data_IF_338857182716
#
_entry.id   IF_338857182716
#
_cell.length_a   1.000
_cell.length_b   1.000
_cell.length_c   1.000
_cell.angle_alpha   90.00
_cell.angle_beta   90.00
_cell.angle_gamma   90.00
#
_symmetry.space_group_name_H-M   'P 1'
#
loop_
_entity.id
_entity.type
_entity.pdbx_description
1 polymer ?
#
# COMPACT_ATOMS: atom_id res chain seq x y z
N UNK A 1 -5.17 -8.95 9.32
CA UNK A 1 -5.07 -7.99 9.98
C UNK A 1 -5.84 -6.82 10.03
N UNK A 2 -5.61 -5.64 10.77
CA UNK A 2 -5.88 -4.50 10.52
C UNK A 2 -5.30 -3.31 9.19
N UNK A 3 -5.99 -2.84 8.57
CA UNK A 3 -5.70 -2.11 7.41
C UNK A 3 -4.18 -1.34 7.28
N UNK A 4 -3.74 -0.80 8.81
CA UNK A 4 -2.81 -0.08 9.27
C UNK A 4 -1.26 -1.20 9.38
N UNK A 5 -2.02 -2.53 9.45
CA UNK A 5 -0.53 -3.30 10.12
C UNK A 5 -0.13 -3.75 8.31
N UNK A 6 -0.65 -3.86 7.17
CA UNK A 6 -0.84 -3.99 6.02
C UNK A 6 0.54 -2.73 5.74
N UNK A 7 0.56 -2.03 5.84
CA UNK A 7 1.28 -1.20 5.74
C UNK A 7 3.02 -1.04 6.40
N UNK A 8 3.36 -2.24 7.40
CA UNK A 8 4.36 -2.46 7.82
C UNK A 8 5.09 -3.09 6.72
N UNK A 9 5.44 -3.40 5.76
CA UNK A 9 6.44 -3.47 4.78
C UNK A 9 7.20 -2.42 4.03
N UNK A 10 6.66 -1.47 4.41
CA UNK A 10 6.59 -0.42 3.72
C UNK A 10 7.33 0.83 4.95
N UNK A 11 6.86 0.69 6.26
CA UNK A 11 7.58 1.29 7.08
C UNK A 11 9.06 0.80 7.06
N UNK A 12 9.25 -0.85 7.27
CA UNK A 12 10.77 -1.20 7.04
C UNK A 12 11.41 -0.77 5.61
N UNK A 13 10.54 -0.98 4.94
CA UNK A 13 11.76 -0.50 3.86
C UNK A 13 12.14 0.94 3.60
N UNK A 14 11.16 2.00 4.51
CA UNK A 14 11.25 3.38 4.17
C UNK A 14 12.25 3.86 5.26
N UNK A 15 12.27 3.08 6.42
CA UNK A 15 13.77 3.31 7.72
C UNK A 15 14.71 2.59 6.68
N UNK A 16 15.25 1.76 5.92
CA UNK A 16 16.55 1.39 5.61
C UNK A 16 16.84 1.93 4.34
N UNK A 17 15.71 2.26 3.39
CA UNK A 17 16.23 3.55 1.99
C UNK A 17 16.81 4.69 2.81
N UNK A 18 16.43 5.26 3.92
CA UNK A 18 17.26 6.27 4.31
C UNK A 18 17.98 6.26 5.07
N UNK A 19 18.82 5.00 5.63
CA UNK A 19 19.53 4.80 5.73
C UNK A 19 20.98 4.53 4.58
N UNK A 20 20.46 4.40 3.52
CA UNK A 20 21.07 4.46 2.51
C UNK A 20 21.46 2.50 1.84
N UNK A 21 20.63 1.51 2.81
CA UNK A 21 20.62 0.00 1.86
C UNK A 21 19.82 -0.10 1.13
N UNK A 22 19.36 0.34 0.14
CA UNK A 22 18.41 0.17 -0.74
C UNK A 22 17.90 -1.16 -1.17
N UNK A 23 18.79 -1.95 -1.43
CA UNK A 23 18.38 -3.88 -1.50
C UNK A 23 18.23 -4.43 -0.23
N UNK A 24 18.35 -3.97 0.42
CA UNK A 24 18.46 -4.41 2.10
C UNK A 24 17.06 -4.51 2.39
N UNK A 25 16.56 -2.50 1.86
CA UNK A 25 15.70 -2.26 2.05
C UNK A 25 13.99 -3.17 1.34
N UNK A 26 14.09 -3.43 0.30
CA UNK A 26 13.73 -4.36 -0.59
C UNK A 26 13.35 -5.76 0.17
N UNK A 27 14.65 -6.67 0.34
CA UNK A 27 14.29 -8.05 1.15
C UNK A 27 13.70 -8.01 2.66
N UNK A 28 13.98 -6.81 2.99
CA UNK A 28 13.26 -6.29 4.72
C UNK A 28 11.76 -6.09 3.86
N UNK A 29 11.17 -5.55 3.20
CA UNK A 29 9.79 -5.15 2.90
C UNK A 29 9.66 -7.06 2.80
N UNK A 30 9.96 -7.31 1.73
CA UNK A 30 9.56 -9.02 1.40
C UNK A 30 9.26 -9.94 2.63
N UNK A 31 10.65 -9.50 3.68
CA UNK A 31 10.41 -10.41 4.71
C UNK A 31 8.85 -10.42 5.60
N UNK A 32 9.10 -9.08 5.69
CA UNK A 32 7.65 -8.60 6.56
C UNK A 32 6.45 -8.95 6.17
N UNK A 33 6.44 -8.64 4.40
CA UNK A 33 5.20 -9.11 4.00
C UNK A 33 5.09 -10.38 4.59
N UNK A 34 6.16 -11.50 4.02
CA UNK A 34 5.88 -12.98 4.15
C UNK A 34 5.82 -13.09 5.67
N UNK A 35 6.19 -12.77 6.67
CA UNK A 35 5.98 -12.86 8.03
C UNK A 35 4.92 -12.90 8.48
N UNK A 36 3.81 -11.23 7.94
CA UNK A 36 3.04 -11.10 8.27
C UNK A 36 1.68 -12.16 7.02
N UNK A 37 1.94 -12.26 6.21
CA UNK A 37 1.35 -13.19 5.10
C UNK A 37 0.91 -14.53 6.18
N UNK A 38 2.29 -15.23 6.73
CA UNK A 38 2.60 -16.28 6.88
C UNK A 38 2.16 -16.92 8.19
N UNK A 39 1.82 -15.58 9.73
CA UNK A 39 1.29 -15.16 10.65
C UNK A 39 -0.76 -15.15 10.47
N UNK A 40 -0.93 -14.63 9.41
CA UNK A 40 -2.27 -14.22 9.22
C UNK A 40 -2.98 -15.58 9.01
N UNK A 41 -2.12 -16.60 8.12
CA UNK A 41 -2.39 -18.15 7.82
C UNK A 41 -2.74 -18.66 8.92
N UNK A 42 -1.25 -18.97 9.35
CA UNK A 42 -1.15 -20.31 10.24
C UNK A 42 -1.34 -19.77 11.75
N UNK A 43 -1.40 -18.66 12.10
CA UNK A 43 -1.65 -18.10 13.59
C UNK A 43 -2.89 -17.83 13.98
N UNK A 44 -3.55 -16.76 12.60
CA UNK A 44 -4.97 -16.64 12.62
C UNK A 44 -5.85 -17.13 11.77
N UNK A 45 -5.48 -18.23 10.80
CA UNK A 45 -6.21 -18.51 10.35
C UNK A 45 -7.14 -18.02 8.93
N UNK A 46 -6.44 -16.93 9.43
CA UNK A 46 -7.29 -15.77 8.24
C UNK A 46 -7.73 -15.96 6.58
N UNK A 47 -8.17 -15.52 5.62
CA UNK A 47 -7.85 -15.55 4.02
C UNK A 47 -6.55 -14.60 3.66
N UNK A 48 -5.94 -14.49 2.88
CA UNK A 48 -4.78 -13.83 2.27
C UNK A 48 -6.07 -12.75 1.76
N UNK A 49 -4.82 -11.56 1.81
CA UNK A 49 -5.48 -10.19 1.30
C UNK A 49 -4.89 -9.53 0.09
N UNK A 50 -5.52 -9.67 -1.32
CA UNK A 50 -4.93 -9.04 -2.44
C UNK A 50 -3.90 -7.96 -2.15
N UNK A 51 -4.12 -6.93 -0.89
CA UNK A 51 -3.06 -6.13 -0.86
C UNK A 51 -1.57 -6.96 -0.05
N UNK A 52 -1.88 -7.68 0.62
CA UNK A 52 -0.50 -8.45 1.27
C UNK A 52 -0.23 -9.40 0.11
N UNK A 53 -0.62 -10.38 -0.64
CA UNK A 53 0.02 -11.41 -1.80
C UNK A 53 0.89 -9.93 -2.60
N UNK A 54 0.06 -9.35 -3.00
CA UNK A 54 0.67 -7.99 -3.71
C UNK A 54 2.06 -6.62 -3.37
N UNK A 55 1.84 -6.97 -1.71
CA UNK A 55 2.78 -6.22 -1.25
C UNK A 55 3.87 -7.38 -1.18
N UNK A 56 3.79 -8.38 -1.34
CA UNK A 56 5.09 -9.38 -1.50
C UNK A 56 5.51 -9.81 -2.36
N UNK A 57 4.84 -10.08 -2.76
CA UNK A 57 5.21 -9.79 -4.41
C UNK A 57 5.83 -8.80 -5.24
N UNK A 58 5.60 -7.61 -5.12
CA UNK A 58 6.11 -6.24 -5.35
C UNK A 58 7.59 -6.39 -4.98
N UNK A 59 7.88 -6.46 -3.04
CA UNK A 59 8.82 -6.07 -2.41
C UNK A 59 9.87 -7.29 -3.06
N UNK A 60 9.40 -8.87 -3.13
CA UNK A 60 10.22 -9.79 -3.34
C UNK A 60 10.14 -10.30 -4.94
N UNK A 61 9.91 -9.47 -6.00
CA UNK A 61 10.01 -9.60 -7.37
C UNK A 61 11.03 -8.29 -7.49
N UNK A 62 10.96 -7.24 -6.85
CA UNK A 62 11.90 -5.59 -6.56
C UNK A 62 13.36 -6.18 -6.41
N UNK A 63 13.06 -7.08 -5.10
CA UNK A 63 14.66 -7.70 -4.33
C UNK A 63 15.60 -8.53 -5.31
N UNK A 64 14.28 -9.55 -6.01
CA UNK A 64 14.77 -10.29 -6.74
C UNK A 64 15.91 -9.87 -8.54
N UNK A 65 14.77 -8.78 -8.87
CA UNK A 65 15.01 -8.23 -9.94
C UNK A 65 16.27 -7.54 -9.88
N UNK A 66 16.62 -6.19 -8.46
CA UNK A 66 17.73 -5.84 -8.25
C UNK A 66 18.84 -6.62 -7.59
N UNK A 67 18.69 -7.82 -7.59
CA UNK A 67 20.22 -9.34 -7.11
C UNK A 67 20.80 -9.53 -8.33
N UNK A 68 19.68 -9.74 -8.88
CA UNK A 68 19.96 -10.16 -10.53
C UNK A 68 20.45 -9.74 -11.55
N UNK A 69 19.97 -8.25 -11.80
CA UNK A 69 20.35 -7.64 -12.76
C UNK A 69 21.32 -6.45 -12.53
N UNK A 70 21.81 -6.55 -10.99
CA UNK A 70 23.25 -5.33 -10.08
C UNK A 70 22.74 -3.84 -10.55
N UNK A 71 21.08 -3.87 -10.50
CA UNK A 71 20.30 -2.37 -10.63
C UNK A 71 20.71 -1.49 -9.57
N UNK A 72 21.26 -0.19 -9.88
CA UNK A 72 21.61 0.82 -9.07
C UNK A 72 20.47 1.49 -9.17
N UNK A 73 19.95 1.75 -7.58
CA UNK A 73 18.63 2.55 -7.61
C UNK A 73 19.30 3.66 -6.70
N UNK A 74 18.68 5.42 -7.39
CA UNK A 74 18.54 6.31 -6.78
C UNK A 74 16.85 6.22 -5.37
N UNK A 75 17.52 6.59 -4.23
CA UNK A 75 16.19 6.98 -3.42
C UNK A 75 14.74 7.42 -4.16
N UNK A 76 15.02 8.41 -4.71
CA UNK A 76 13.53 8.69 -5.85
C UNK A 76 12.87 7.48 -6.70
N UNK A 77 14.15 6.66 -7.18
CA UNK A 77 13.72 5.89 -8.31
C UNK A 77 13.02 4.71 -7.86
N UNK A 78 13.40 4.50 -6.68
CA UNK A 78 13.15 3.26 -5.82
C UNK A 78 11.68 3.26 -5.57
N UNK A 79 11.34 4.44 -4.62
CA UNK A 79 10.37 4.36 -3.92
C UNK A 79 9.11 5.02 -5.01
N UNK A 80 9.16 5.36 -6.74
CA UNK A 80 8.58 5.80 -7.69
C UNK A 80 8.06 4.55 -7.94
N UNK A 81 9.18 3.59 -7.81
CA UNK A 81 8.86 2.44 -8.43
C UNK A 81 7.59 1.11 -7.14
N UNK A 82 8.36 1.59 -6.42
CA UNK A 82 7.59 0.63 -5.48
C UNK A 82 6.22 1.45 -4.93
N UNK A 83 5.84 2.65 -4.66
CA UNK A 83 4.60 3.51 -4.98
C UNK A 83 3.70 3.25 -6.26
N UNK A 84 4.04 3.27 -7.38
CA UNK A 84 3.61 2.81 -8.59
C UNK A 84 3.21 1.51 -8.35
N UNK A 85 3.78 0.56 -7.81
CA UNK A 85 3.25 -1.10 -7.56
C UNK A 85 2.65 -1.09 -6.78
N UNK A 86 2.64 -0.15 -5.63
CA UNK A 86 1.16 -0.11 -4.27
C UNK A 86 0.19 0.12 -5.81
N UNK A 87 0.46 1.79 -6.01
CA UNK A 87 -0.96 2.00 -7.23
C UNK A 87 -1.63 1.19 -8.31
N UNK A 88 -0.46 0.59 -8.68
CA UNK A 88 -1.12 -0.83 -9.45
C UNK A 88 -1.51 -1.72 -8.87
N UNK A 89 -1.27 -2.01 -7.51
CA UNK A 89 -2.25 -3.53 -6.56
C UNK A 89 -3.56 -3.12 -6.45
N UNK A 90 -3.49 -1.70 -5.79
CA UNK A 90 -4.80 -0.81 -5.83
C UNK A 90 -5.77 -0.80 -6.93
N UNK A 91 -5.05 -0.37 -8.14
CA UNK A 91 -5.96 -0.70 -9.56
C UNK A 91 -6.50 -1.44 -10.22
N UNK A 92 -5.68 -2.80 -9.67
CA UNK A 92 -6.11 -3.73 -10.39
C UNK A 92 -7.52 -4.94 -9.00
N UNK A 93 -6.97 -4.20 -7.90
CA UNK A 93 -8.14 -4.41 -7.07
C UNK A 93 -9.27 -4.09 -7.73
N UNK A 94 -9.62 -3.18 -8.04
CA UNK A 94 -10.42 -2.46 -8.14
C UNK A 94 -11.26 -2.87 -10.02
N UNK A 95 -10.15 -2.92 -10.46
CA UNK A 95 -10.13 -3.85 -11.74
C UNK A 95 -10.92 -5.31 -12.22
N UNK A 96 -10.69 -5.85 -10.96
CA UNK A 96 -10.85 -7.26 -10.56
C UNK A 96 -12.56 -7.22 -10.22
N UNK A 97 -12.85 -6.04 -9.75
CA UNK A 97 -13.95 -5.79 -9.01
C UNK A 97 -14.07 -6.54 -7.39
N UNK A 98 -12.85 -6.49 -6.81
CA UNK A 98 -12.67 -6.55 -5.02
C UNK A 98 -11.83 -5.60 -5.08
N UNK A 99 -12.83 -4.47 -4.57
CA UNK A 99 -11.88 -3.06 -3.95
C UNK A 99 -11.16 -4.07 -2.57
N UNK A 100 -9.81 -3.59 -2.90
CA UNK A 100 -9.10 -4.17 -1.70
C UNK A 100 -9.34 -4.20 -0.04
N UNK A 101 -10.15 -2.84 -0.17
CA UNK A 101 -10.71 -2.33 1.79
C UNK A 101 -11.95 -3.38 1.36
N UNK A 102 -12.85 -3.95 1.08
CA UNK A 102 -13.62 -5.15 1.18
C UNK A 102 -13.41 -6.12 2.14
N UNK A 103 -11.80 -6.43 1.86
CA UNK A 103 -11.29 -7.72 2.62
C UNK A 103 -11.11 -7.46 3.92
N UNK A 104 -10.66 -6.24 4.17
CA UNK A 104 -10.55 -5.42 5.45
C UNK A 104 -11.66 -4.97 6.17
N UNK A 105 -13.21 -4.93 5.55
CA UNK A 105 -14.06 -4.27 6.32
C UNK A 105 -14.72 -5.78 6.24
N UNK A 106 -14.96 -6.68 5.40
CA UNK A 106 -15.12 -7.89 5.80
C UNK A 106 -14.80 -8.59 7.58
N UNK A 107 -13.63 -8.40 7.91
CA UNK A 107 -13.00 -8.49 9.02
C UNK A 107 -13.43 -7.88 10.36
N UNK A 108 -14.53 -7.06 10.07
CA UNK A 108 -14.85 -5.57 11.11
C UNK A 108 -16.40 -5.89 11.49
N UNK A 109 -16.91 -6.14 9.82
CA UNK A 109 -18.46 -6.01 9.93
C UNK A 109 -18.85 -7.13 9.80
N UNK A 110 -20.56 -7.14 10.59
CA UNK A 110 -21.20 -8.44 10.65
C UNK A 110 -21.57 -9.05 9.43
N UNK A 111 -21.90 -10.34 9.17
CA UNK A 111 -21.57 -10.85 7.69
C UNK A 111 -23.47 -10.76 7.16
N UNK A 112 -24.28 -9.88 7.38
CA UNK A 112 -25.59 -9.77 7.78
C UNK A 112 -25.54 -8.37 6.36
N UNK A 113 -24.20 -7.32 6.66
CA UNK A 113 -24.29 -6.36 5.79
C UNK A 113 -23.28 -6.63 4.76
N UNK A 114 -22.65 -7.93 4.20
CA UNK A 114 -21.68 -8.14 3.29
C UNK A 114 -22.23 -8.41 1.74
N UNK A 115 -23.63 -8.72 1.60
CA UNK A 115 -24.20 -8.64 0.66
C UNK A 115 -24.62 -7.83 0.24
N UNK A 116 -24.83 -6.25 1.05
CA UNK A 116 -25.42 -4.81 0.94
C UNK A 116 -24.92 -4.42 -0.52
N UNK A 117 -25.28 -3.72 -1.58
CA UNK A 117 -25.27 -2.91 -2.53
C UNK A 117 -24.02 -1.35 -1.52
N UNK A 118 -25.05 -0.87 -0.62
CA UNK A 118 -23.77 -0.04 0.01
C UNK A 118 -22.94 -0.33 0.20
N UNK A 119 -22.34 -1.70 0.97
CA UNK A 119 -21.62 -2.12 1.36
C UNK A 119 -20.02 -2.00 0.55
N UNK A 120 -20.59 -2.73 -0.59
CA UNK A 120 -19.91 -2.26 -1.81
C UNK A 120 -19.16 -1.21 -2.23
N UNK A 121 -20.56 -0.08 -2.41
CA UNK A 121 -19.79 1.38 -2.36
C UNK A 121 -19.01 2.18 -2.01
N UNK A 122 -19.59 1.74 -0.88
CA UNK A 122 -18.69 2.40 0.69
C UNK A 122 -17.02 1.81 0.09
N UNK A 123 -17.08 0.60 0.03
CA UNK A 123 -15.12 0.17 0.04
C UNK A 123 -14.96 0.29 -1.28
N UNK A 124 -15.44 0.59 -2.46
CA UNK A 124 -14.67 0.91 -3.80
C UNK A 124 -14.99 2.34 -3.40
N UNK A 125 -15.55 3.44 -2.95
CA UNK A 125 -15.37 4.70 -2.85
C UNK A 125 -13.87 5.00 -1.79
N UNK A 126 -13.71 4.22 -0.73
CA UNK A 126 -12.77 4.15 0.09
C UNK A 126 -11.57 4.18 -0.44
N UNK A 127 -11.63 2.29 -1.31
CA UNK A 127 -10.47 1.93 -2.45
C UNK A 127 -10.05 3.27 -3.78
N UNK A 128 -10.78 3.79 -4.01
CA UNK A 128 -10.66 5.07 -4.93
C UNK A 128 -10.10 6.10 -4.29
N UNK A 129 -10.01 6.66 -2.80
CA UNK A 129 -9.59 7.24 -2.25
C UNK A 129 -8.10 6.50 -2.10
N UNK A 130 -7.65 5.58 -1.61
CA UNK A 130 -6.73 5.07 -1.79
C UNK A 130 -5.42 4.94 -2.91
N UNK A 131 -6.48 4.92 -3.73
CA UNK A 131 -5.68 5.30 -5.61
C UNK A 131 -5.26 6.69 -5.59
N UNK A 132 -6.32 7.49 -5.39
CA UNK A 132 -5.78 8.87 -5.58
C UNK A 132 -4.70 9.26 -4.80
N UNK A 133 -4.28 8.72 -3.27
CA UNK A 133 -3.47 9.15 -2.55
C UNK A 133 -2.30 8.47 -3.26
N UNK A 134 -2.37 7.08 -3.21
CA UNK A 134 -1.17 6.65 -4.32
C UNK A 134 -0.41 7.40 -5.52
N UNK A 135 -1.31 7.55 -6.18
CA UNK A 135 -1.41 8.22 -7.39
C UNK A 135 -0.71 9.60 -7.21
N UNK A 136 -0.96 10.33 -6.15
CA UNK A 136 -0.34 11.59 -5.60
C UNK A 136 1.20 11.31 -4.92
N UNK A 137 1.68 10.39 -4.31
CA UNK A 137 2.80 9.80 -3.81
C UNK A 137 3.82 9.04 -5.61
N UNK A 138 3.29 8.44 -6.69
CA UNK A 138 3.76 8.29 -7.35
C UNK A 138 4.32 9.89 -8.37
N UNK A 139 2.80 10.86 -8.12
CA UNK A 139 3.59 12.21 -8.84
C UNK A 139 4.47 12.88 -8.30
N UNK A 140 4.46 12.62 -7.02
CA UNK A 140 5.85 13.42 -6.16
C UNK A 140 7.01 13.24 -6.08
N UNK A 141 7.40 11.24 -6.22
CA UNK A 141 8.45 10.80 -6.39
C UNK A 141 9.08 10.61 -8.15
N UNK A 142 7.84 10.84 -8.67
CA UNK A 142 8.28 11.06 -10.09
C UNK A 142 8.63 12.82 -10.69
N UNK A 143 8.24 13.32 -10.06
CA UNK A 143 9.00 14.79 -9.58
C UNK A 143 9.92 14.65 -9.29
N UNK A 144 10.30 13.94 -7.89
CA UNK A 144 11.86 14.28 -7.35
C UNK A 144 12.61 13.94 -8.65
N UNK A 145 12.45 12.68 -9.12
CA UNK A 145 12.85 12.02 -10.48
C UNK A 145 13.46 13.35 -11.53
N UNK A 146 12.07 13.64 -11.97
CA UNK A 146 12.60 14.33 -12.99
C UNK A 146 12.84 16.07 -13.02
N UNK A 147 12.23 16.62 -11.96
CA UNK A 147 11.98 17.85 -12.09
C UNK A 147 12.98 18.40 -10.22
N UNK A 148 14.67 18.40 -10.48
CA UNK A 148 14.98 18.21 -9.29
C UNK A 148 14.51 19.71 -8.46
N UNK A 149 13.84 20.77 -9.12
CA UNK A 149 14.29 21.93 -8.54
C UNK A 149 13.03 22.15 -7.60
N UNK A 150 12.12 21.03 -7.51
CA UNK A 150 11.12 21.10 -6.66
C UNK A 150 11.48 20.88 -5.46
N UNK A 151 10.90 21.71 -4.22
CA UNK A 151 11.64 21.66 -3.12
C UNK A 151 11.00 20.34 -2.13
N UNK A 152 12.27 19.69 -1.99
CA UNK A 152 11.69 18.22 -1.45
C UNK A 152 10.71 18.36 -0.08
N UNK A 153 10.53 19.64 0.75
CA UNK A 153 9.37 19.61 1.23
C UNK A 153 8.16 19.72 1.39
N UNK A 154 8.03 20.21 -0.19
CA UNK A 154 6.41 20.55 -0.67
C UNK A 154 6.47 18.82 -1.20
N UNK A 155 7.15 17.93 -1.75
CA UNK A 155 6.31 16.52 -1.88
C UNK A 155 6.65 15.78 -0.54
N UNK A 156 6.95 15.77 0.63
CA UNK A 156 6.89 14.93 1.97
C UNK A 156 5.64 15.49 2.38
N UNK A 157 5.21 17.02 2.36
CA UNK A 157 3.84 17.66 2.68
C UNK A 157 2.44 17.31 1.92
N UNK A 158 2.98 17.02 0.78
CA UNK A 158 1.62 16.24 -0.17
C UNK A 158 1.76 15.18 0.43
N UNK A 159 2.96 14.41 0.24
CA UNK A 159 2.68 12.20 0.35
C UNK A 159 1.91 12.49 2.11
N UNK A 160 2.09 13.59 2.53
CA UNK A 160 1.76 13.15 4.27
C UNK A 160 0.26 13.46 4.22
N UNK A 161 -0.03 14.55 3.68
CA UNK A 161 -1.64 15.03 3.79
C UNK A 161 -2.66 14.31 2.62
N UNK A 162 -1.91 13.22 1.60
CA UNK A 162 -2.64 12.28 1.27
C UNK A 162 -2.86 11.39 1.78
N UNK A 163 -1.69 10.60 2.34
CA UNK A 163 -2.32 9.18 3.37
C UNK A 163 -3.21 9.53 4.43
N UNK A 164 -2.88 11.01 5.01
CA UNK A 164 -3.54 11.57 6.19
C UNK A 164 -5.12 11.71 6.23
N UNK A 165 -5.52 12.45 4.31
CA UNK A 165 -6.54 12.39 4.36
C UNK A 165 -7.13 10.94 3.55
N UNK A 166 -6.56 10.26 3.18
CA UNK A 166 -7.28 9.04 3.11
C UNK A 166 -6.94 8.41 3.87
N UNK A 167 -7.05 8.05 5.30
CA UNK A 167 -6.81 7.58 6.46
C UNK A 167 -8.12 8.11 7.11
N UNK A 168 -8.60 9.47 6.89
CA UNK A 168 -9.02 10.40 7.87
C UNK A 168 -10.52 9.92 7.29
N UNK A 169 -10.09 10.01 5.93
CA UNK A 169 -11.90 9.67 5.46
C UNK A 169 -12.18 7.88 5.63
N UNK A 170 -11.08 7.17 5.22
CA UNK A 170 -11.72 5.93 5.77
C UNK A 170 -12.13 5.69 7.21
N UNK A 171 -11.82 6.50 8.38
CA UNK A 171 -12.38 6.69 9.35
C UNK A 171 -13.83 6.88 9.71
N UNK A 172 -13.84 8.26 8.67
CA UNK A 172 -15.11 8.29 8.46
C UNK A 172 -15.90 7.68 7.93
N UNK A 173 -15.75 7.50 7.06
CA UNK A 173 -16.33 6.63 5.67
C UNK A 173 -16.92 4.83 6.65
N UNK A 174 -16.40 4.66 7.56
CA UNK A 174 -16.66 3.26 8.26
C UNK A 174 -17.48 3.81 9.53
N UNK A 175 -17.51 4.99 9.82
CA UNK A 175 -18.07 5.09 10.94
C UNK A 175 -19.58 5.70 10.98
N UNK A 176 -19.83 6.25 9.50
CA UNK A 176 -21.31 6.39 9.03
C UNK A 176 -21.93 4.94 8.48
N UNK A 177 -21.36 3.91 7.90
CA UNK A 177 -21.82 2.50 7.83
C UNK A 177 -22.35 1.97 8.67
N UNK A 178 -21.54 2.03 10.12
CA UNK A 178 -22.18 1.36 11.30
C UNK A 178 -23.34 1.99 11.97
N UNK A 179 -24.46 3.04 11.46
CA UNK A 179 -25.26 3.67 11.95
C UNK A 179 -26.49 3.22 11.00
#
# INVERSE_FOLDING_TARGET
MNLLASFAPFFAFAILIHLGFVEAALWAGAAVAAALLLRDRLVLGRSFKILEIGTLVLFAGLALYTRFTGQTWTIPAVRLVVDAGLLLIVLASLAVGQPFTLQYARDTTPRDAWGTPQFFQVNRTITLVWAAAFAVLVLADAAMVYVPEIPRRIDILATVLALVGAYKFTVRATAQSSQ
#
